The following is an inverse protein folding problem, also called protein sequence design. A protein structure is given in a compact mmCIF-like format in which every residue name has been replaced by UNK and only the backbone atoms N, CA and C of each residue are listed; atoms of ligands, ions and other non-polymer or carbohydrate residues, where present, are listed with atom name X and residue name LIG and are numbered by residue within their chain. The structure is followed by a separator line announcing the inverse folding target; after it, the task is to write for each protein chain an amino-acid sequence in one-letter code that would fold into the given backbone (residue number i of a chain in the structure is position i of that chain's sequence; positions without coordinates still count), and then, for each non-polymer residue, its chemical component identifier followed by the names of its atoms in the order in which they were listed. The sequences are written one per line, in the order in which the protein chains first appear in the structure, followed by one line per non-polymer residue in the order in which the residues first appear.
data_IF_324386849244
#
_entry.id   IF_324386849244
#
_cell.length_a   1.000
_cell.length_b   1.000
_cell.length_c   1.000
_cell.angle_alpha   90.00
_cell.angle_beta   90.00
_cell.angle_gamma   90.00
#
_symmetry.space_group_name_H-M   'P 1'
#
loop_
_entity.id
_entity.type
_entity.pdbx_description
1 polymer ?
#
# COMPACT_ATOMS: atom_id res chain seq x y z
N UNK A 1 -12.59 -43.95 -57.62
CA UNK A 1 -10.80 -43.09 -58.15
C UNK A 1 -11.33 -42.82 -59.31
N UNK A 2 -10.66 -41.72 -59.38
CA UNK A 2 -11.22 -40.62 -60.76
C UNK A 2 -10.20 -41.25 -61.85
N UNK A 3 -10.32 -41.91 -62.90
CA UNK A 3 -9.59 -41.73 -64.11
C UNK A 3 -8.29 -41.12 -64.08
N UNK A 4 -6.89 -41.54 -64.42
CA UNK A 4 -5.79 -40.97 -64.62
C UNK A 4 -5.55 -40.63 -65.87
N UNK A 5 -4.69 -39.54 -66.25
CA UNK A 5 -4.57 -38.79 -68.00
C UNK A 5 -4.32 -40.49 -68.38
N UNK A 6 -3.28 -41.37 -67.42
CA UNK A 6 -2.95 -42.34 -67.94
C UNK A 6 -3.64 -43.24 -68.45
N UNK A 7 -4.71 -43.16 -67.56
CA UNK A 7 -5.97 -44.53 -67.94
C UNK A 7 -6.70 -44.25 -69.20
N UNK A 8 -6.99 -42.54 -69.81
CA UNK A 8 -7.60 -42.33 -70.63
C UNK A 8 -7.06 -42.74 -71.86
N UNK A 9 -5.68 -42.19 -71.87
CA UNK A 9 -4.52 -42.64 -73.18
C UNK A 9 -4.45 -44.25 -73.42
N UNK A 10 -4.71 -44.79 -72.46
CA UNK A 10 -4.17 -46.36 -72.30
C UNK A 10 -6.06 -46.88 -72.91
N UNK A 11 -7.22 -46.36 -73.02
CA UNK A 11 -8.24 -46.46 -73.83
C UNK A 11 -8.52 -47.12 -74.43
N UNK A 12 -8.87 -48.54 -74.62
CA UNK A 12 -9.30 -48.75 -76.12
C UNK A 12 -10.54 -48.83 -76.08
N UNK A 13 -11.42 -48.46 -77.31
CA UNK A 13 -13.05 -48.85 -77.56
C UNK A 13 -12.99 -49.64 -78.33
N UNK A 14 -14.57 -50.68 -78.56
CA UNK A 14 -14.71 -51.33 -79.08
C UNK A 14 -15.16 -50.94 -80.37
N UNK A 15 -14.86 -50.91 -81.92
CA UNK A 15 -15.56 -51.07 -83.35
C UNK A 15 -16.72 -51.21 -83.22
N UNK A 16 -17.65 -50.61 -84.06
CA UNK A 16 -19.25 -51.08 -84.30
C UNK A 16 -19.53 -50.49 -85.64
N UNK A 17 -20.51 -51.35 -86.81
CA UNK A 17 -20.35 -50.90 -87.88
C UNK A 17 -20.93 -49.04 -88.88
N UNK A 18 -21.12 -48.77 -87.39
CA UNK A 18 -21.58 -47.33 -87.14
C UNK A 18 -20.89 -46.36 -85.90
N UNK A 19 -20.06 -46.15 -85.86
CA UNK A 19 -18.82 -45.71 -84.78
C UNK A 19 -18.56 -43.77 -85.06
N UNK A 20 -18.29 -43.37 -84.03
CA UNK A 20 -17.21 -42.35 -84.40
C UNK A 20 -16.30 -42.35 -85.15
N UNK A 21 -15.99 -41.34 -85.65
CA UNK A 21 -14.02 -41.12 -86.18
C UNK A 21 -13.34 -41.45 -85.08
N UNK A 22 -12.31 -42.59 -85.52
CA UNK A 22 -11.13 -42.78 -84.49
C UNK A 22 -10.74 -41.57 -84.19
N UNK A 23 -10.11 -41.02 -85.22
CA UNK A 23 -9.05 -39.79 -85.49
C UNK A 23 -9.54 -38.44 -84.78
N UNK A 24 -10.83 -38.35 -85.01
CA UNK A 24 -11.34 -36.85 -84.46
C UNK A 24 -11.65 -37.44 -82.87
N UNK A 25 -12.00 -38.69 -82.70
CA UNK A 25 -11.96 -38.88 -80.93
C UNK A 25 -10.70 -38.73 -80.49
N UNK A 26 -9.53 -39.91 -80.97
CA UNK A 26 -8.11 -39.79 -80.28
C UNK A 26 -7.71 -38.35 -80.22
N UNK A 27 -8.10 -37.42 -81.61
CA UNK A 27 -7.79 -35.74 -81.32
C UNK A 27 -8.35 -34.96 -79.86
N UNK A 28 -9.25 -35.62 -79.66
CA UNK A 28 -9.95 -35.16 -78.65
C UNK A 28 -9.90 -35.58 -77.07
N UNK A 29 -9.27 -37.28 -77.11
CA UNK A 29 -8.42 -37.61 -75.61
C UNK A 29 -7.52 -36.86 -75.74
N UNK A 30 -6.73 -36.25 -76.89
CA UNK A 30 -5.46 -35.61 -76.48
C UNK A 30 -5.44 -34.18 -75.81
N UNK A 31 -6.54 -33.74 -76.17
CA UNK A 31 -7.05 -32.28 -75.62
C UNK A 31 -7.43 -32.49 -73.89
N UNK A 32 -8.62 -33.41 -73.76
CA UNK A 32 -9.16 -34.08 -72.32
C UNK A 32 -7.79 -34.57 -71.70
N UNK A 33 -6.86 -35.27 -72.02
CA UNK A 33 -5.55 -35.65 -71.07
C UNK A 33 -4.79 -34.32 -70.62
N UNK A 34 -4.55 -33.61 -71.91
CA UNK A 34 -3.86 -32.35 -71.51
C UNK A 34 -4.69 -31.25 -70.28
N UNK A 35 -5.99 -31.44 -70.38
CA UNK A 35 -6.59 -30.44 -69.65
C UNK A 35 -6.58 -31.15 -67.83
N UNK A 36 -7.13 -32.27 -68.44
CA UNK A 36 -7.12 -33.37 -66.98
C UNK A 36 -5.57 -32.78 -66.08
N UNK A 37 -4.42 -33.11 -67.25
CA UNK A 37 -3.30 -32.88 -66.38
C UNK A 37 -2.63 -31.52 -65.69
N UNK A 38 -3.39 -30.98 -66.44
CA UNK A 38 -3.46 -28.87 -65.77
C UNK A 38 -4.39 -29.22 -64.62
N UNK A 39 -5.65 -29.46 -64.55
CA UNK A 39 -6.68 -29.56 -63.99
C UNK A 39 -6.14 -30.49 -62.16
N UNK A 40 -5.23 -31.73 -62.69
CA UNK A 40 -5.03 -32.10 -61.34
C UNK A 40 -3.37 -31.84 -60.93
N UNK A 41 -2.86 -31.11 -61.44
CA UNK A 41 -1.66 -30.00 -61.11
C UNK A 41 -2.11 -29.10 -60.50
N UNK A 42 -3.06 -28.06 -60.71
CA UNK A 42 -3.96 -26.97 -59.88
C UNK A 42 -4.64 -27.62 -58.94
N UNK A 43 -5.32 -28.81 -59.08
CA UNK A 43 -6.04 -29.14 -57.51
C UNK A 43 -5.03 -29.75 -56.74
N UNK A 44 -3.82 -30.14 -56.33
CA UNK A 44 -2.38 -30.27 -55.67
C UNK A 44 -2.16 -29.17 -55.25
N UNK A 45 -1.74 -28.08 -56.01
CA UNK A 45 -1.22 -26.65 -55.84
C UNK A 45 -2.23 -26.36 -54.77
N UNK A 46 -3.47 -26.15 -55.23
CA UNK A 46 -4.46 -25.41 -54.01
C UNK A 46 -4.70 -26.71 -52.73
N UNK A 47 -4.93 -27.76 -52.93
CA UNK A 47 -4.90 -28.68 -51.44
C UNK A 47 -3.16 -27.99 -50.87
N UNK A 48 -2.40 -28.15 -51.04
CA UNK A 48 -0.95 -27.95 -50.64
C UNK A 48 -1.31 -25.86 -50.26
N UNK A 49 -1.81 -25.02 -50.67
CA UNK A 49 -2.01 -23.82 -50.18
C UNK A 49 -3.23 -23.74 -49.16
N UNK A 50 -4.66 -24.51 -49.48
CA UNK A 50 -4.99 -25.02 -48.27
C UNK A 50 -4.25 -25.38 -46.95
N UNK A 51 -3.62 -26.29 -47.09
CA UNK A 51 -2.99 -26.92 -45.81
C UNK A 51 -2.09 -26.13 -44.86
N UNK A 52 -1.64 -25.48 -45.93
CA UNK A 52 -1.08 -23.90 -45.24
C UNK A 52 -1.41 -22.97 -44.72
N UNK A 53 -2.38 -22.67 -45.18
CA UNK A 53 -3.73 -21.80 -44.71
C UNK A 53 -4.12 -22.06 -42.92
N UNK A 54 -4.42 -23.67 -43.29
CA UNK A 54 -4.61 -24.05 -42.38
C UNK A 54 -3.94 -24.44 -41.13
N UNK A 55 -2.53 -24.69 -41.54
CA UNK A 55 -1.72 -24.56 -40.90
C UNK A 55 -1.62 -23.67 -39.97
N UNK A 56 -1.51 -22.31 -40.44
CA UNK A 56 -1.34 -20.90 -39.99
C UNK A 56 -2.50 -20.73 -39.38
N UNK A 57 -3.97 -20.57 -39.48
CA UNK A 57 -5.12 -20.35 -38.90
C UNK A 57 -4.69 -21.04 -37.83
N UNK A 58 -4.36 -22.41 -37.56
CA UNK A 58 -4.28 -23.47 -36.03
C UNK A 58 -3.40 -22.59 -35.36
N UNK A 59 -2.38 -22.14 -35.80
CA UNK A 59 -1.20 -21.01 -35.47
C UNK A 59 -1.82 -19.91 -34.09
N UNK A 60 -2.44 -18.89 -35.09
CA UNK A 60 -3.22 -18.19 -34.66
C UNK A 60 -4.16 -18.30 -33.63
N UNK A 61 -4.93 -18.92 -33.64
CA UNK A 61 -5.81 -19.84 -32.80
C UNK A 61 -5.33 -20.19 -31.88
N UNK A 62 -4.49 -20.89 -31.87
CA UNK A 62 -3.25 -20.93 -30.41
C UNK A 62 -2.72 -19.97 -29.41
N UNK A 63 -2.15 -19.34 -30.52
CA UNK A 63 -1.84 -17.96 -29.97
C UNK A 63 -2.69 -16.94 -29.40
N UNK A 64 -3.52 -16.77 -30.12
CA UNK A 64 -4.67 -16.62 -29.48
C UNK A 64 -5.67 -16.44 -28.27
N UNK A 65 -5.93 -18.07 -28.30
CA UNK A 65 -6.00 -18.43 -27.13
C UNK A 65 -5.03 -17.97 -25.75
N UNK A 66 -3.82 -18.16 -26.11
CA UNK A 66 -2.65 -18.45 -25.05
C UNK A 66 -2.60 -16.46 -24.14
N UNK A 67 -3.01 -15.45 -25.55
CA UNK A 67 -3.03 -14.09 -25.36
C UNK A 67 -3.94 -13.84 -24.28
N UNK A 68 -5.64 -14.73 -24.95
CA UNK A 68 -6.31 -14.40 -23.83
C UNK A 68 -6.05 -15.24 -22.65
N UNK A 69 -5.68 -16.20 -22.25
CA UNK A 69 -4.95 -16.95 -20.83
C UNK A 69 -4.16 -15.26 -20.21
N UNK A 70 -3.43 -15.12 -20.77
CA UNK A 70 -2.35 -13.79 -20.25
C UNK A 70 -2.83 -13.12 -19.71
N UNK A 71 -4.26 -12.41 -20.67
CA UNK A 71 -4.49 -11.22 -19.79
C UNK A 71 -5.50 -11.32 -19.12
N UNK A 72 -5.81 -12.76 -18.76
CA UNK A 72 -6.95 -13.00 -17.43
C UNK A 72 -5.84 -13.28 -16.57
N UNK A 73 -4.92 -13.75 -16.45
CA UNK A 73 -3.96 -13.91 -15.37
C UNK A 73 -3.37 -12.34 -14.83
N UNK A 74 -2.96 -11.70 -16.02
CA UNK A 74 -3.15 -10.60 -15.46
C UNK A 74 -3.70 -9.44 -14.54
N UNK A 75 -5.04 -9.60 -15.24
CA UNK A 75 -6.03 -9.16 -14.79
C UNK A 75 -6.48 -9.18 -13.21
N UNK A 76 -6.70 -10.75 -12.91
CA UNK A 76 -6.46 -11.65 -11.89
C UNK A 76 -5.26 -10.72 -10.78
N UNK A 77 -3.96 -11.12 -11.40
CA UNK A 77 -2.88 -10.61 -10.38
C UNK A 77 -3.58 -8.92 -9.75
N UNK A 78 -3.69 -8.13 -10.94
CA UNK A 78 -3.95 -7.09 -10.97
C UNK A 78 -5.05 -6.57 -10.03
N UNK A 79 -6.12 -7.57 -9.68
CA UNK A 79 -7.18 -7.30 -8.86
C UNK A 79 -7.30 -7.47 -7.63
N UNK A 80 -5.89 -8.67 -7.32
CA UNK A 80 -5.17 -9.20 -6.68
C UNK A 80 -4.49 -8.25 -5.53
N UNK A 81 -3.76 -7.06 -6.36
CA UNK A 81 -2.42 -6.25 -5.92
C UNK A 81 -3.42 -5.03 -5.74
N UNK A 82 -4.81 -4.64 -6.36
CA UNK A 82 -5.58 -3.89 -5.67
C UNK A 82 -6.48 -4.23 -4.55
N UNK A 83 -6.78 -5.50 -4.28
CA UNK A 83 -7.89 -5.83 -2.98
C UNK A 83 -6.37 -6.11 -1.75
N UNK A 84 -5.61 -6.24 -2.10
CA UNK A 84 -4.53 -6.56 -1.05
C UNK A 84 -3.88 -4.72 -0.34
N UNK A 85 -3.64 -3.97 -1.47
CA UNK A 85 -3.51 -2.54 -1.00
C UNK A 85 -4.45 -2.04 -0.35
N UNK A 86 -5.80 -1.91 -1.13
CA UNK A 86 -6.88 -1.56 -0.70
C UNK A 86 -7.43 -2.05 1.28
N UNK A 87 -7.11 -3.38 1.16
CA UNK A 87 -7.29 -3.83 2.79
C UNK A 87 -6.06 -3.43 3.82
N UNK A 88 -4.67 -3.18 3.16
CA UNK A 88 -3.62 -2.58 3.79
C UNK A 88 -3.79 -1.45 4.27
N UNK A 89 -3.88 -0.51 3.54
CA UNK A 89 -4.42 1.09 3.36
C UNK A 89 -5.98 1.07 4.70
N UNK A 90 -6.84 -0.24 4.41
CA UNK A 90 -7.96 0.11 5.69
C UNK A 90 -7.01 -0.07 7.06
N UNK A 91 -6.71 -1.48 7.36
CA UNK A 91 -5.82 -1.62 8.44
C UNK A 91 -4.64 0.38 8.68
N UNK A 92 -3.96 -0.14 8.06
CA UNK A 92 -2.91 1.47 8.30
C UNK A 92 -3.94 2.50 8.90
N UNK A 93 -5.13 3.30 8.39
CA UNK A 93 -6.46 4.06 8.63
C UNK A 93 -6.76 3.31 10.03
N UNK A 94 -6.98 2.18 10.13
CA UNK A 94 -7.69 2.24 11.73
C UNK A 94 -6.75 1.80 12.64
N UNK A 95 -5.19 1.35 12.40
CA UNK A 95 -4.45 1.80 13.39
C UNK A 95 -3.67 3.21 13.30
N UNK A 96 -3.82 3.66 13.27
CA UNK A 96 -3.51 5.29 13.06
C UNK A 96 -4.53 5.84 13.58
N UNK A 97 -6.21 5.81 13.22
CA UNK A 97 -7.03 6.44 14.29
C UNK A 97 -6.93 6.01 15.76
N UNK A 98 -6.55 4.93 15.93
CA UNK A 98 -6.48 3.56 17.62
C UNK A 98 -5.70 5.01 17.75
N UNK A 99 -3.81 5.34 17.34
CA UNK A 99 -3.00 5.57 17.84
C UNK A 99 -3.19 7.30 17.79
N UNK A 100 -4.16 8.05 17.69
CA UNK A 100 -4.36 9.25 17.40
C UNK A 100 -5.72 9.44 18.42
N UNK A 101 -6.35 8.52 18.84
CA UNK A 101 -7.02 8.20 19.72
C UNK A 101 -6.62 8.60 21.07
N UNK A 102 -5.56 6.99 21.28
CA UNK A 102 -4.54 6.56 22.66
C UNK A 102 -3.86 8.05 22.96
N UNK A 103 -3.61 9.07 21.63
CA UNK A 103 -2.88 10.30 21.73
C UNK A 103 -3.39 11.41 22.28
N UNK A 104 -4.43 11.42 22.08
CA UNK A 104 -5.67 12.26 22.46
C UNK A 104 -5.48 12.07 24.04
N UNK A 105 -6.50 11.34 24.55
CA UNK A 105 -6.51 10.98 25.70
C UNK A 105 -5.25 10.91 26.65
N UNK A 106 -4.42 10.43 26.45
CA UNK A 106 -2.95 10.63 26.94
C UNK A 106 -2.58 11.89 27.39
N UNK A 107 -3.14 12.91 26.00
CA UNK A 107 -2.65 14.59 26.24
C UNK A 107 -4.08 15.01 27.29
N UNK A 108 -5.06 14.45 27.10
CA UNK A 108 -6.44 15.10 27.98
C UNK A 108 -6.11 14.54 29.65
N UNK A 109 -5.67 13.47 29.74
CA UNK A 109 -5.05 13.07 30.88
C UNK A 109 -4.22 13.64 31.92
N UNK A 110 -3.08 13.94 31.11
CA UNK A 110 -1.74 14.91 31.36
C UNK A 110 -2.55 16.59 32.22
N UNK A 111 -2.98 17.22 30.67
CA UNK A 111 -3.98 18.16 31.26
C UNK A 111 -4.77 18.02 32.40
N UNK A 112 -5.60 17.53 32.64
CA UNK A 112 -6.04 17.52 33.99
C UNK A 112 -5.14 17.21 35.03
N UNK A 113 -4.46 16.39 35.21
CA UNK A 113 -4.04 16.26 35.99
C UNK A 113 -2.76 17.27 36.48
N UNK A 114 -2.34 18.20 35.85
CA UNK A 114 -1.57 19.70 35.46
C UNK A 114 -2.53 20.51 36.19
N UNK A 115 -3.86 20.42 35.66
CA UNK A 115 -4.75 21.19 36.25
C UNK A 115 -5.77 21.49 37.94
N UNK A 116 -5.41 20.14 38.37
CA UNK A 116 -5.40 19.64 39.41
C UNK A 116 -4.14 19.99 40.08
N UNK A 117 -2.96 19.67 39.87
CA UNK A 117 -1.67 19.97 40.71
C UNK A 117 -1.22 21.90 40.64
N UNK A 118 -2.21 22.65 39.73
CA UNK A 118 -2.07 23.92 39.75
C UNK A 118 -3.14 24.42 41.10
N UNK A 119 -4.48 23.66 40.75
CA UNK A 119 -5.17 23.91 42.19
C UNK A 119 -4.41 23.65 43.46
N UNK A 120 -4.13 22.40 43.06
CA UNK A 120 -3.25 21.72 44.76
C UNK A 120 -2.12 22.84 45.08
N UNK A 121 -1.59 23.44 44.38
CA UNK A 121 -0.23 24.61 44.28
C UNK A 121 -1.37 26.08 44.89
N UNK A 122 -2.17 26.27 44.49
CA UNK A 122 -2.86 27.61 45.10
C UNK A 122 -3.40 27.37 46.30
N UNK A 123 -4.09 26.13 46.90
CA UNK A 123 -4.77 25.92 47.93
C UNK A 123 -3.08 26.13 49.08
N UNK A 124 -2.13 25.73 48.71
CA UNK A 124 -1.09 25.29 49.57
C UNK A 124 -0.18 26.97 49.74
N UNK A 125 -0.42 27.72 48.61
CA UNK A 125 0.10 29.26 48.67
C UNK A 125 -0.95 29.78 49.60
N UNK A 126 -2.04 29.78 49.31
CA UNK A 126 -3.17 30.30 50.57
C UNK A 126 -3.21 29.52 52.05
N UNK A 127 -2.99 28.80 51.70
CA UNK A 127 -2.66 28.27 53.52
C UNK A 127 -0.90 28.78 54.33
N UNK A 128 -0.07 28.73 53.23
CA UNK A 128 1.07 29.44 53.48
C UNK A 128 1.24 31.01 53.94
N UNK A 129 0.32 31.49 53.21
CA UNK A 129 0.34 32.54 53.35
C UNK A 129 -0.64 33.17 55.08
N UNK A 130 -1.57 32.38 54.84
CA UNK A 130 -2.46 32.61 56.26
C UNK A 130 -2.00 32.18 57.47
N UNK A 131 -0.97 31.26 57.27
CA UNK A 131 -0.01 30.47 58.59
C UNK A 131 1.13 32.25 58.66
N UNK A 132 1.97 32.28 57.78
CA UNK A 132 2.45 33.72 57.53
C UNK A 132 1.98 34.39 58.10
N UNK A 133 1.23 35.21 57.97
CA UNK A 133 -0.23 36.17 58.54
C UNK A 133 -0.57 36.14 60.47
N UNK A 134 -0.77 34.98 60.52
CA UNK A 134 -0.81 34.46 61.78
C UNK A 134 0.50 34.38 62.69
N UNK A 135 1.72 34.34 62.06
CA UNK A 135 3.33 34.31 62.71
C UNK A 135 3.04 35.67 62.93
N UNK A 136 3.31 36.61 61.73
CA UNK A 136 3.85 38.13 62.17
C UNK A 136 2.95 38.53 62.70
N UNK A 137 1.45 38.61 63.21
CA UNK A 137 0.66 39.16 64.21
C UNK A 137 0.66 38.43 65.11
N UNK A 138 1.42 37.44 65.63
CA UNK A 138 1.41 37.05 66.71
C UNK A 138 2.81 37.52 67.28
N UNK A 139 3.76 37.64 66.32
CA UNK A 139 4.85 38.38 66.73
C UNK A 139 4.59 39.96 66.61
N UNK A 140 3.47 40.55 66.02
CA UNK A 140 3.55 42.17 66.59
C UNK A 140 2.57 42.32 67.66
N UNK A 141 1.94 41.52 68.10
CA UNK A 141 1.37 41.46 69.54
C UNK A 141 2.69 41.24 70.76
N UNK A 142 3.19 40.22 70.21
CA UNK A 142 4.67 40.07 71.40
C UNK A 142 5.30 41.46 71.37
N UNK A 143 5.48 42.57 70.31
CA UNK A 143 6.24 43.66 70.28
C UNK A 143 5.54 44.86 70.85
N UNK A 144 3.52 45.21 70.91
CA UNK A 144 3.03 45.87 70.94
C UNK A 144 2.36 45.63 72.23
N UNK A 145 2.61 44.37 73.20
CA UNK A 145 2.39 44.12 74.06
C UNK A 145 3.36 44.55 75.24
N UNK A 146 3.03 45.66 76.64
CA UNK A 146 3.13 46.18 76.95
C UNK A 146 4.93 46.24 77.95
N UNK A 147 5.36 45.87 77.52
CA UNK A 147 6.80 45.22 77.70
C UNK A 147 7.93 46.18 77.33
N UNK A 148 7.53 46.75 76.43
CA UNK A 148 8.48 48.03 75.97
C UNK A 148 8.34 49.15 76.67
N UNK A 149 7.30 49.55 77.09
CA UNK A 149 7.48 50.71 77.79
C UNK A 149 8.09 50.98 79.25
N UNK A 150 8.62 49.60 79.69
CA UNK A 150 9.40 49.62 80.53
C UNK A 150 10.88 49.57 80.01
N UNK A 151 11.30 49.67 78.81
CA UNK A 151 12.75 49.82 78.46
C UNK A 151 12.87 51.64 78.17
N UNK A 152 12.68 51.73 79.09
CA UNK A 152 13.31 53.59 79.17
C UNK A 152 14.40 53.90 79.48
N UNK A 153 14.97 54.58 78.13
CA UNK A 153 16.13 54.85 77.73
C UNK A 153 17.21 55.74 78.65
N UNK A 154 16.66 55.61 79.80
CA UNK A 154 17.12 56.97 81.14
C UNK A 154 18.32 56.02 82.36
N UNK A 155 18.78 54.97 81.89
CA UNK A 155 19.77 54.39 82.14
C UNK A 155 21.17 53.94 81.69
N UNK A 156 21.58 54.97 81.50
CA UNK A 156 23.58 55.37 80.74
C UNK A 156 23.71 54.88 82.36
N UNK A 157 24.35 53.99 82.43
CA UNK A 157 24.89 53.20 83.90
C UNK A 157 24.81 51.95 83.85
N UNK A 158 25.81 50.89 83.47
CA UNK A 158 26.42 49.62 83.56
C UNK A 158 27.53 49.14 82.47
N UNK A 159 28.49 49.74 82.38
CA UNK A 159 29.71 49.32 81.48
C UNK A 159 29.80 47.63 82.40
N UNK A 160 30.59 47.08 81.43
CA UNK A 160 31.62 46.05 82.24
C UNK A 160 31.19 44.77 82.49
N UNK A 161 30.63 44.27 81.36
CA UNK A 161 30.65 42.26 81.66
C UNK A 161 30.40 41.94 80.01
N UNK A 162 30.89 42.12 78.99
CA UNK A 162 30.71 41.48 78.08
C UNK A 162 32.20 40.30 77.94
N UNK A 163 31.77 39.03 77.74
CA UNK A 163 33.17 37.62 78.12
C UNK A 163 32.93 38.24 76.92
N UNK A 164 34.24 38.40 76.11
CA UNK A 164 35.00 38.21 74.18
C UNK A 164 34.96 36.77 74.01
N UNK A 165 33.66 36.77 73.17
CA UNK A 165 33.33 35.05 71.79
C UNK A 165 33.98 35.07 71.24
N UNK A 166 35.80 34.54 71.56
CA UNK A 166 36.37 33.75 70.74
C UNK A 166 35.88 33.52 69.17
N UNK A 167 35.87 34.38 68.35
CA UNK A 167 36.03 33.72 67.14
C UNK A 167 36.61 32.93 66.52
N UNK A 168 35.82 31.38 66.45
CA UNK A 168 37.12 30.57 65.53
C UNK A 168 36.90 30.78 64.15
N UNK A 169 37.93 31.01 63.14
CA UNK A 169 38.05 30.88 61.97
C UNK A 169 37.98 30.03 60.96
N UNK A 170 37.63 28.71 61.48
CA UNK A 170 38.12 27.36 61.08
C UNK A 170 36.43 26.79 60.51
N UNK A 171 35.33 27.19 60.76
CA UNK A 171 34.16 26.88 59.81
C UNK A 171 33.66 27.48 58.68
N UNK A 172 34.73 27.62 57.57
CA UNK A 172 34.42 28.23 56.58
C UNK A 172 35.69 26.83 55.55
N UNK A 173 35.26 25.46 55.48
CA UNK A 173 35.44 24.98 54.41
C UNK A 173 34.25 24.45 53.92
#
# INVERSE_FOLDING_TARGET
MPLTPLDIHNKEFTRKFRGYDEDEVNEFLDQVIKDFELLLRENRQQQEVIQNMQARVDYFSSMEETLNKSIIVAQEAAEEVKANASKEASLILKQAEREAEQLQDAAQRRAQRTDFEVEQMRKKIELYRNRFKVLIDAQMELLTSHDWDAFDFSSRGALDDVPAVAYNDDDVV
#
